data_IF_961926427148
#
_entry.id   IF_961926427148
#
_cell.length_a   1.000
_cell.length_b   1.000
_cell.length_c   1.000
_cell.angle_alpha   90.00
_cell.angle_beta   90.00
_cell.angle_gamma   90.00
#
_symmetry.space_group_name_H-M   'P 1'
#
loop_
_entity.id
_entity.type
_entity.pdbx_description
1 polymer ?
#
# COMPACT_ATOMS: atom_id res chain seq x y z
N UNK A 1 -45.80 -38.81 31.00
CA UNK A 1 -44.75 -38.39 30.71
C UNK A 1 -43.45 -38.43 30.30
N UNK A 2 -42.42 -37.99 28.40
CA UNK A 2 -41.73 -38.40 28.68
C UNK A 2 -41.69 -36.92 27.31
N UNK A 3 -40.87 -35.77 27.45
CA UNK A 3 -40.92 -34.67 26.72
C UNK A 3 -39.45 -34.99 25.28
N UNK A 4 -40.02 -34.80 24.19
CA UNK A 4 -38.83 -34.88 23.23
C UNK A 4 -38.36 -34.08 23.38
N UNK A 5 -36.91 -33.84 23.82
CA UNK A 5 -35.88 -33.09 23.49
C UNK A 5 -35.46 -32.62 22.35
N UNK A 6 -35.25 -31.49 21.81
CA UNK A 6 -34.81 -30.92 21.07
C UNK A 6 -33.55 -31.14 20.90
N UNK A 7 -32.68 -31.53 20.36
CA UNK A 7 -31.51 -31.21 20.21
C UNK A 7 -30.54 -30.34 19.25
N UNK A 8 -30.20 -29.22 20.17
CA UNK A 8 -29.84 -27.99 18.91
C UNK A 8 -28.58 -28.40 18.53
N UNK A 9 -27.92 -28.78 17.49
CA UNK A 9 -26.42 -28.78 17.08
C UNK A 9 -26.46 -27.63 17.13
N UNK A 10 -25.28 -27.01 17.24
CA UNK A 10 -24.84 -25.58 17.30
C UNK A 10 -23.28 -25.80 16.37
N UNK A 11 -23.16 -25.25 14.80
CA UNK A 11 -22.28 -25.85 14.07
C UNK A 11 -21.22 -24.44 14.76
N UNK A 12 -20.26 -24.69 15.34
CA UNK A 12 -19.19 -23.79 15.73
C UNK A 12 -18.25 -24.29 14.49
N UNK A 13 -18.67 -23.13 13.38
CA UNK A 13 -17.68 -22.59 12.40
C UNK A 13 -16.23 -21.89 13.61
N UNK A 14 -15.27 -22.41 13.11
CA UNK A 14 -13.89 -22.16 13.82
C UNK A 14 -13.57 -21.27 12.54
N UNK A 15 -13.40 -20.10 12.38
CA UNK A 15 -13.16 -19.48 11.46
C UNK A 15 -11.29 -19.23 11.98
N UNK A 16 -10.31 -19.81 10.92
CA UNK A 16 -8.83 -19.63 10.98
C UNK A 16 -8.46 -17.90 11.45
N UNK A 17 -8.10 -17.75 12.42
CA UNK A 17 -7.44 -16.41 12.48
C UNK A 17 -6.00 -16.51 11.58
N UNK A 18 -5.66 -15.31 10.08
CA UNK A 18 -4.87 -15.49 9.83
C UNK A 18 -4.19 -14.49 10.67
N UNK A 19 -2.78 -14.77 11.26
CA UNK A 19 -1.89 -13.72 11.96
C UNK A 19 -0.53 -13.67 10.99
N UNK A 20 -1.31 -11.98 10.52
CA UNK A 20 -0.20 -11.45 10.07
C UNK A 20 1.13 -10.98 11.18
N UNK A 21 2.04 -12.01 10.49
CA UNK A 21 3.09 -11.78 11.58
C UNK A 21 4.36 -10.42 10.44
N UNK A 22 4.45 -9.45 11.48
CA UNK A 22 5.34 -8.04 11.04
C UNK A 22 6.50 -8.65 10.61
N UNK A 23 7.23 -9.06 9.42
CA UNK A 23 8.08 -9.06 9.16
C UNK A 23 9.13 -7.47 9.21
N UNK A 24 10.25 -8.00 9.32
CA UNK A 24 11.24 -7.18 9.38
C UNK A 24 11.97 -7.18 8.47
N UNK A 25 12.07 -5.90 8.18
CA UNK A 25 13.37 -5.82 6.82
C UNK A 25 14.67 -5.14 7.39
N UNK A 26 15.73 -5.62 6.83
CA UNK A 26 17.06 -5.20 7.05
C UNK A 26 17.65 -4.64 5.60
N UNK A 27 18.24 -3.39 5.81
CA UNK A 27 19.05 -2.82 4.57
C UNK A 27 20.06 -3.99 4.73
N UNK A 28 20.24 -4.53 3.17
CA UNK A 28 21.78 -5.19 2.51
C UNK A 28 22.71 -4.28 2.44
N UNK A 29 22.78 -2.97 2.18
CA UNK A 29 23.10 -1.96 1.82
C UNK A 29 23.12 -0.59 1.68
N UNK A 30 23.54 0.69 1.92
CA UNK A 30 23.12 1.97 1.65
C UNK A 30 22.54 2.61 0.63
N UNK A 31 21.88 1.97 -0.71
CA UNK A 31 21.29 2.27 -1.64
C UNK A 31 20.32 3.24 -1.48
N UNK A 32 19.62 4.17 -2.03
CA UNK A 32 18.68 5.14 -2.01
C UNK A 32 17.61 3.94 -2.70
N UNK A 33 17.52 2.93 -2.93
CA UNK A 33 16.44 2.15 -3.54
C UNK A 33 16.54 1.20 -2.31
N UNK A 34 17.53 0.84 -1.53
CA UNK A 34 17.29 -0.13 -0.23
C UNK A 34 16.79 0.38 0.39
N UNK A 35 16.84 2.15 1.04
CA UNK A 35 16.23 2.80 1.57
C UNK A 35 14.91 2.71 1.52
N UNK A 36 14.38 2.90 -0.18
CA UNK A 36 13.09 3.40 -0.54
C UNK A 36 12.20 2.24 0.17
N UNK A 37 12.82 1.22 -0.04
CA UNK A 37 12.45 -0.55 0.24
C UNK A 37 11.91 -0.61 1.22
N UNK A 38 13.02 0.02 2.12
CA UNK A 38 13.23 0.30 3.69
C UNK A 38 11.70 0.64 4.45
N UNK A 39 11.75 1.71 3.79
CA UNK A 39 10.91 3.07 3.90
C UNK A 39 9.42 2.66 4.22
N UNK A 40 9.00 2.13 2.27
CA UNK A 40 7.80 1.37 2.15
C UNK A 40 7.47 0.38 2.91
N UNK A 41 8.15 -0.91 3.03
CA UNK A 41 8.06 -1.48 4.13
C UNK A 41 7.60 -1.00 5.68
N UNK A 42 8.04 -0.47 6.18
CA UNK A 42 7.86 0.15 7.40
C UNK A 42 6.88 0.92 7.42
N UNK A 43 5.91 1.28 6.33
CA UNK A 43 4.54 1.70 5.89
C UNK A 43 4.34 3.23 6.90
N UNK A 44 5.66 3.64 7.43
CA UNK A 44 5.54 5.24 7.75
C UNK A 44 6.03 6.17 6.50
N UNK A 45 4.52 6.49 6.42
CA UNK A 45 4.39 8.11 5.36
C UNK A 45 5.40 8.97 5.07
N UNK A 46 5.64 9.48 6.31
CA UNK A 46 6.35 10.85 6.23
C UNK A 46 7.75 10.29 6.23
N UNK A 47 8.50 9.21 6.61
CA UNK A 47 9.64 8.96 6.38
C UNK A 47 9.92 8.38 4.88
N UNK A 48 9.07 8.24 4.29
CA UNK A 48 8.96 7.59 2.90
C UNK A 48 8.92 8.73 2.11
N UNK A 49 7.98 9.43 2.26
CA UNK A 49 7.78 10.95 1.44
C UNK A 49 9.06 11.70 1.57
N UNK A 50 10.29 11.51 2.48
CA UNK A 50 11.22 12.43 2.74
C UNK A 50 12.19 11.38 2.32
N UNK A 51 12.30 9.92 1.68
CA UNK A 51 13.34 9.49 1.34
C UNK A 51 13.03 9.80 -0.02
N UNK A 52 11.42 9.59 -0.71
CA UNK A 52 11.64 10.20 -2.02
C UNK A 52 11.78 11.59 -2.23
N UNK A 53 12.10 12.33 -1.68
CA UNK A 53 12.24 13.79 -2.23
C UNK A 53 13.65 13.56 -2.18
N UNK A 54 14.53 12.76 -0.87
CA UNK A 54 15.86 13.00 -1.13
C UNK A 54 16.13 11.96 -2.39
N UNK A 55 15.90 11.05 -2.77
CA UNK A 55 16.41 9.85 -3.80
C UNK A 55 16.47 10.25 -4.66
N UNK A 56 16.44 11.78 -5.64
CA UNK A 56 16.45 12.57 -6.69
C UNK A 56 15.48 11.91 -7.55
N UNK A 57 14.55 10.71 -7.25
CA UNK A 57 14.05 9.85 -8.65
C UNK A 57 12.24 10.88 -8.55
N UNK A 58 11.80 10.79 -9.71
CA UNK A 58 10.72 11.02 -9.88
C UNK A 58 9.87 10.09 -9.51
N UNK A 59 8.93 10.34 -9.05
CA UNK A 59 7.70 10.13 -8.10
C UNK A 59 7.01 8.98 -9.37
N UNK A 60 7.37 9.29 -10.73
CA UNK A 60 7.07 7.64 -11.25
C UNK A 60 7.96 6.49 -11.50
N UNK A 61 8.94 7.26 -11.50
CA UNK A 61 10.20 6.34 -11.46
C UNK A 61 10.06 5.39 -10.05
N UNK A 62 9.77 5.84 -9.35
CA UNK A 62 9.99 5.52 -7.92
C UNK A 62 8.67 4.20 -8.27
N UNK A 63 7.52 3.96 -8.09
CA UNK A 63 6.72 4.06 -8.24
C UNK A 63 6.48 2.40 -9.48
N UNK A 64 7.26 2.62 -10.91
CA UNK A 64 7.29 1.84 -11.85
C UNK A 64 8.52 1.22 -11.89
N UNK A 65 9.81 1.81 -11.49
CA UNK A 65 11.14 0.78 -11.52
C UNK A 65 11.81 0.68 -11.19
N UNK A 66 11.51 1.06 -9.61
CA UNK A 66 12.12 0.62 -8.10
C UNK A 66 11.75 -1.07 -8.29
N UNK A 67 12.48 -1.82 -7.59
CA UNK A 67 12.46 -3.20 -7.11
C UNK A 67 13.04 -3.47 -6.01
N UNK A 68 12.20 -4.57 -5.40
CA UNK A 68 12.89 -4.48 -3.72
C UNK A 68 12.36 -6.29 -3.88
N UNK A 69 13.80 -6.63 -3.61
CA UNK A 69 14.02 -8.20 -3.56
C UNK A 69 13.59 -9.30 -4.88
N UNK A 70 13.39 -8.29 -5.93
CA UNK A 70 12.94 -8.55 -6.86
C UNK A 70 11.44 -8.21 -7.83
N UNK A 71 11.02 -7.90 -6.23
CA UNK A 71 9.49 -7.62 -7.27
C UNK A 71 9.35 -5.38 -7.24
N UNK A 72 8.42 -5.37 -8.38
CA UNK A 72 7.84 -3.78 -7.81
C UNK A 72 7.42 -2.98 -6.70
N UNK A 73 8.00 -2.00 -6.59
CA UNK A 73 8.00 -1.91 -5.21
C UNK A 73 6.15 -1.27 -4.52
N UNK A 74 4.96 -1.30 -5.50
CA UNK A 74 3.83 -1.23 -5.23
C UNK A 74 3.53 -2.93 -4.73
N UNK A 75 3.99 -3.90 -5.72
CA UNK A 75 3.57 -4.95 -4.70
C UNK A 75 4.61 -5.47 -3.76
N UNK A 76 5.50 -5.28 -3.57
CA UNK A 76 6.27 -5.39 -2.73
C UNK A 76 5.49 -5.02 -1.44
N UNK A 77 5.08 -3.92 -1.08
CA UNK A 77 4.59 -2.76 -0.29
C UNK A 77 3.20 -3.94 0.07
N UNK A 78 2.15 -4.23 -1.12
CA UNK A 78 1.10 -4.82 -0.78
C UNK A 78 1.08 -6.03 -0.03
N UNK A 79 2.35 -6.94 -0.40
CA UNK A 79 2.11 -8.22 0.18
C UNK A 79 3.27 -8.18 1.50
N UNK A 80 4.00 -7.29 1.91
CA UNK A 80 5.36 -7.32 3.00
C UNK A 80 4.93 -5.67 3.96
N UNK A 81 4.52 -4.90 3.40
CA UNK A 81 3.93 -3.14 4.02
C UNK A 81 3.51 -3.37 5.07
N UNK A 82 3.62 -2.67 6.33
CA UNK A 82 2.60 -2.47 7.40
C UNK A 82 1.69 -1.20 6.63
N UNK A 83 0.82 -1.39 6.82
CA UNK A 83 -0.17 -0.49 6.56
C UNK A 83 -0.37 -0.19 4.72
N UNK A 84 -0.37 -1.25 3.79
CA UNK A 84 -0.24 -1.15 2.54
C UNK A 84 -1.23 -0.09 2.19
N UNK A 85 -2.31 0.00 2.57
CA UNK A 85 -3.20 0.80 1.27
C UNK A 85 -3.53 2.24 1.91
N UNK A 86 -2.28 2.47 2.81
CA UNK A 86 -2.05 4.29 3.16
C UNK A 86 -0.44 4.46 1.90
N UNK A 87 0.31 3.13 2.01
CA UNK A 87 1.43 3.96 1.54
C UNK A 87 1.24 3.31 -0.38
N UNK A 88 0.49 2.29 -0.39
CA UNK A 88 0.04 2.35 -1.97
C UNK A 88 -0.81 3.34 -2.45
N UNK A 89 -1.61 4.25 -1.54
CA UNK A 89 -1.88 5.07 -2.18
C UNK A 89 -1.57 6.38 -2.47
N UNK A 90 -0.13 6.95 -1.08
CA UNK A 90 1.03 7.60 -1.53
C UNK A 90 1.86 7.07 -2.66
N UNK A 91 2.17 5.94 -3.18
CA UNK A 91 3.05 5.65 -4.07
C UNK A 91 2.08 5.56 -5.73
N UNK A 92 1.25 5.46 -5.86
CA UNK A 92 0.31 5.18 -6.92
C UNK A 92 -0.61 6.82 -7.23
N UNK A 93 -0.77 7.36 -6.27
CA UNK A 93 -1.39 8.61 -6.57
C UNK A 93 -0.28 9.49 -6.86
N UNK A 94 0.86 9.47 -6.36
CA UNK A 94 1.59 10.60 -7.32
C UNK A 94 1.77 10.05 -8.76
N UNK A 95 1.65 8.80 -9.41
CA UNK A 95 1.41 8.60 -10.75
C UNK A 95 0.53 8.78 -11.70
N UNK A 96 -0.60 9.34 -10.60
CA UNK A 96 -2.06 9.61 -11.65
C UNK A 96 -1.81 11.19 -11.31
N UNK A 97 -1.19 12.15 -10.68
CA UNK A 97 -1.45 13.60 -11.07
C UNK A 97 -1.00 14.06 -12.46
N UNK A 98 -1.75 14.31 -13.27
CA UNK A 98 -1.36 14.82 -14.33
C UNK A 98 -3.05 15.10 -15.30
N UNK A 99 -3.90 15.48 -14.56
CA UNK A 99 -5.27 16.23 -15.22
C UNK A 99 -4.87 17.40 -15.90
N UNK A 100 -4.84 17.73 -17.08
CA UNK A 100 -4.79 19.35 -17.10
C UNK A 100 -6.47 19.56 -17.33
N UNK A 101 -6.57 20.36 -16.59
CA UNK A 101 -8.21 21.22 -16.33
C UNK A 101 -7.69 22.57 -17.53
N UNK A 102 -8.24 22.20 -18.54
CA UNK A 102 -8.42 23.65 -19.53
C UNK A 102 -9.86 25.00 -18.62
N UNK A 103 -9.02 25.86 -18.43
CA UNK A 103 -9.52 26.52 -17.60
C UNK A 103 -10.63 27.78 -18.75
N UNK A 104 -9.86 27.50 -20.00
CA UNK A 104 -11.11 28.29 -21.04
C UNK A 104 -11.93 27.69 -21.31
N UNK A 105 -12.30 26.49 -21.35
CA UNK A 105 -14.03 26.09 -21.26
C UNK A 105 -14.70 25.96 -19.96
N UNK A 106 -15.22 27.09 -19.82
CA UNK A 106 -16.21 27.75 -19.05
C UNK A 106 -17.38 28.41 -19.81
N UNK A 107 -17.71 27.74 -20.55
CA UNK A 107 -19.16 27.99 -21.43
C UNK A 107 -20.28 28.37 -20.72
N UNK A 108 -20.43 29.65 -20.47
CA UNK A 108 -21.61 30.27 -19.72
C UNK A 108 -22.38 30.24 -21.33
N UNK A 109 -23.73 29.09 -20.55
CA UNK A 109 -24.61 28.79 -20.99
C UNK A 109 -25.70 29.97 -21.20
N UNK A 110 -25.21 31.60 -21.78
CA UNK A 110 -26.05 32.43 -21.81
C UNK A 110 -27.64 31.91 -22.72
N UNK A 111 -28.38 32.05 -21.39
CA UNK A 111 -29.95 31.77 -21.75
C UNK A 111 -30.56 33.05 -22.08
#
# INVERSE_FOLDING_TARGET
>A
MTSKKLALVTLLTSGMIMSVSATEFNAVDESVETNLCIKAAEGNRVAMFNEMRNSGYSDKFIATKVTCNGENILAFVEKHGKNPEKMLNMLDRRTRLTSITDIAKNTLEEK
#
